data_IF_076171062790
#
_entry.id   IF_076171062790
#
_cell.length_a   1.000
_cell.length_b   1.000
_cell.length_c   1.000
_cell.angle_alpha   90.00
_cell.angle_beta   90.00
_cell.angle_gamma   90.00
#
_symmetry.space_group_name_H-M   'P 1'
#
loop_
_entity.id
_entity.type
_entity.pdbx_description
1 polymer ?
#
# COMPACT_ATOMS: atom_id res chain seq x y z
N UNK A 1 5.66 -27.82 -4.49
CA UNK A 1 3.88 -26.90 -4.07
C UNK A 1 4.26 -26.42 -3.27
N UNK A 2 4.04 -24.72 -3.53
CA UNK A 2 4.47 -23.69 -2.09
C UNK A 2 2.98 -23.46 -1.62
N UNK A 3 2.95 -23.54 -0.03
CA UNK A 3 1.85 -23.75 0.55
C UNK A 3 2.16 -22.24 0.66
N UNK A 4 1.22 -21.32 0.58
CA UNK A 4 1.07 -20.22 0.51
C UNK A 4 0.35 -20.21 2.00
N UNK A 5 0.47 -20.26 3.44
CA UNK A 5 0.44 -20.49 4.21
C UNK A 5 -0.55 -18.72 4.74
N UNK A 6 -2.20 -18.97 4.16
CA UNK A 6 -3.21 -17.55 4.78
C UNK A 6 -3.32 -18.13 5.95
N UNK A 7 -2.65 -17.48 7.11
CA UNK A 7 -3.02 -17.65 8.64
C UNK A 7 -4.30 -16.81 8.50
N UNK A 8 -5.60 -16.97 8.14
CA UNK A 8 -6.69 -16.43 8.63
C UNK A 8 -6.82 -16.34 10.29
N UNK A 9 -6.59 -15.22 10.63
CA UNK A 9 -6.84 -14.35 11.75
C UNK A 9 -6.11 -13.08 11.63
N UNK A 10 -7.76 -12.83 11.35
CA UNK A 10 -8.37 -11.26 10.75
C UNK A 10 -6.95 -10.71 9.95
N UNK A 11 -7.54 -10.36 8.49
CA UNK A 11 -6.66 -10.14 7.18
C UNK A 11 -6.46 -8.75 7.65
N UNK A 12 -5.52 -8.49 7.59
CA UNK A 12 -4.39 -7.03 7.77
C UNK A 12 -4.41 -6.37 6.38
N UNK A 13 -4.86 -4.94 6.56
CA UNK A 13 -5.15 -4.22 4.93
C UNK A 13 -4.21 -4.73 4.27
N UNK A 14 -2.89 -4.70 4.50
CA UNK A 14 -1.57 -5.56 3.44
C UNK A 14 -2.55 -7.00 3.26
N UNK A 15 -3.19 -8.31 3.11
CA UNK A 15 -3.32 -9.27 3.15
C UNK A 15 -4.84 -9.13 2.19
N UNK A 16 -5.56 -7.98 2.52
CA UNK A 16 -7.04 -7.43 1.63
C UNK A 16 -6.51 -6.81 0.49
N UNK A 17 -5.46 -6.58 0.45
CA UNK A 17 -4.66 -5.49 -0.24
C UNK A 17 -4.10 -6.33 -1.77
N UNK A 18 -3.59 -7.26 -0.92
CA UNK A 18 -2.90 -8.65 -2.18
C UNK A 18 -4.30 -9.28 -2.96
N UNK A 19 -5.07 -10.01 -1.53
CA UNK A 19 -6.41 -10.99 -2.49
C UNK A 19 -7.10 -9.98 -3.33
N UNK A 20 -7.49 -8.48 -2.90
CA UNK A 20 -8.11 -8.01 -4.41
C UNK A 20 -7.38 -7.01 -5.48
N UNK A 21 -5.77 -7.75 -5.22
CA UNK A 21 -4.92 -7.67 -6.67
C UNK A 21 -5.31 -8.73 -7.02
N UNK A 22 -5.28 -9.47 -6.44
CA UNK A 22 -5.01 -10.78 -7.23
C UNK A 22 -6.65 -10.98 -7.92
N UNK A 23 -7.57 -10.64 -7.14
CA UNK A 23 -8.48 -11.30 -7.94
C UNK A 23 -9.30 -10.33 -8.73
N UNK A 24 -8.48 -9.38 -9.25
CA UNK A 24 -8.47 -8.18 -10.16
C UNK A 24 -7.72 -8.26 -11.38
N UNK A 25 -6.55 -8.91 -11.11
CA UNK A 25 -5.42 -9.72 -12.15
C UNK A 25 -4.40 -8.70 -12.36
N UNK A 26 -4.77 -8.02 -11.34
CA UNK A 26 -3.23 -7.08 -11.62
C UNK A 26 -2.02 -7.31 -11.01
N UNK A 27 -1.06 -6.57 -10.61
CA UNK A 27 0.53 -7.16 -10.19
C UNK A 27 0.08 -7.30 -8.75
N UNK A 28 1.06 -7.70 -7.97
CA UNK A 28 1.29 -7.74 -6.27
C UNK A 28 1.22 -6.53 -5.87
N UNK A 29 1.07 -6.25 -4.99
CA UNK A 29 1.01 -4.46 -4.15
C UNK A 29 2.69 -4.60 -3.98
N UNK A 30 3.04 -3.58 -4.44
CA UNK A 30 4.22 -3.46 -4.14
C UNK A 30 5.00 -2.61 -2.76
N UNK A 31 5.46 -2.73 -1.76
CA UNK A 31 5.32 -1.90 -0.43
C UNK A 31 6.96 -1.51 -0.26
N UNK A 32 6.96 -0.16 -0.22
CA UNK A 32 8.51 0.65 -0.25
C UNK A 32 8.20 1.83 0.75
N UNK A 33 9.42 0.96 2.03
CA UNK A 33 9.38 2.31 3.34
C UNK A 33 9.89 2.82 3.19
N UNK A 34 9.46 4.25 3.72
CA UNK A 34 10.35 5.69 3.51
C UNK A 34 10.81 6.17 4.82
N UNK A 35 12.08 6.58 5.07
CA UNK A 35 11.87 7.47 6.26
C UNK A 35 12.83 8.31 6.22
N UNK A 36 12.69 9.12 7.24
CA UNK A 36 12.82 11.08 7.01
C UNK A 36 13.33 10.80 8.51
N UNK A 37 15.10 11.57 8.50
CA UNK A 37 15.13 12.35 9.45
C UNK A 37 15.19 13.33 9.99
N UNK A 38 14.57 13.62 11.31
CA UNK A 38 14.07 15.00 11.40
C UNK A 38 14.82 14.92 13.04
N UNK A 39 16.05 16.07 12.74
CA UNK A 39 16.98 16.06 13.94
C UNK A 39 17.46 15.00 15.21
N UNK A 40 16.89 13.67 15.11
CA UNK A 40 17.09 12.92 16.35
C UNK A 40 15.84 11.67 16.48
N UNK A 41 14.91 11.76 15.51
CA UNK A 41 13.67 10.86 15.59
C UNK A 41 13.83 10.46 14.04
N UNK A 42 13.30 9.14 13.36
CA UNK A 42 13.31 8.84 11.84
C UNK A 42 11.69 8.76 12.53
N UNK A 43 11.45 9.38 11.19
CA UNK A 43 9.92 9.68 10.34
C UNK A 43 9.65 8.36 9.76
N UNK A 44 8.59 7.32 9.95
CA UNK A 44 8.58 6.73 8.82
C UNK A 44 6.94 6.67 7.64
N UNK A 45 7.10 6.12 6.89
CA UNK A 45 6.08 6.22 6.04
C UNK A 45 6.11 5.10 5.23
N UNK A 46 5.11 4.57 4.49
CA UNK A 46 4.64 3.50 3.70
C UNK A 46 4.38 3.89 2.33
N UNK A 47 5.02 3.66 1.42
CA UNK A 47 4.28 3.65 -0.72
C UNK A 47 4.14 2.38 -0.64
N UNK A 48 2.85 2.26 -1.14
CA UNK A 48 2.18 1.36 -2.13
C UNK A 48 1.47 1.15 -3.58
N UNK A 49 2.94 0.43 -3.88
CA UNK A 49 3.16 0.40 -5.85
C UNK A 49 1.52 -0.30 -6.20
N UNK A 50 0.59 0.13 -6.51
CA UNK A 50 -0.69 -0.96 -7.32
C UNK A 50 -1.21 -0.34 -8.81
N UNK A 51 -1.13 -1.24 -9.74
CA UNK A 51 -1.49 -1.41 -10.84
C UNK A 51 -0.70 0.21 -11.74
N UNK A 52 0.54 0.07 -11.40
CA UNK A 52 1.62 1.60 -11.63
C UNK A 52 1.23 2.62 -10.94
N UNK A 53 0.34 2.88 -10.29
CA UNK A 53 -0.39 4.13 -9.12
C UNK A 53 0.64 4.04 -7.80
N UNK A 54 1.69 4.86 -7.48
CA UNK A 54 2.42 5.48 -5.81
C UNK A 54 1.51 5.80 -5.04
N UNK A 55 0.88 4.76 -4.41
CA UNK A 55 -0.23 5.27 -3.08
C UNK A 55 0.77 5.66 -1.74
N UNK A 56 0.94 6.84 -1.18
CA UNK A 56 1.77 6.65 0.24
C UNK A 56 0.53 6.65 1.05
N UNK A 57 1.23 6.65 2.33
CA UNK A 57 0.48 6.48 3.34
C UNK A 57 0.22 7.54 4.14
N UNK A 58 -0.83 7.96 4.52
CA UNK A 58 -1.33 9.46 4.80
C UNK A 58 -0.52 10.29 6.33
N UNK A 59 -0.03 9.60 7.14
CA UNK A 59 1.19 10.06 8.40
C UNK A 59 2.39 9.39 8.33
N UNK A 60 3.12 10.25 8.83
CA UNK A 60 4.06 9.48 9.21
C UNK A 60 4.45 9.02 10.62
N UNK A 61 4.80 7.82 10.44
CA UNK A 61 4.86 7.49 12.29
C UNK A 61 6.23 7.13 12.65
N UNK A 62 6.42 7.03 14.11
CA UNK A 62 7.57 7.10 15.14
C UNK A 62 8.24 5.41 14.05
N UNK A 63 9.40 4.93 14.33
CA UNK A 63 10.36 3.55 14.09
C UNK A 63 9.36 2.47 14.31
N UNK A 64 8.52 2.45 15.79
CA UNK A 64 7.71 1.42 16.63
C UNK A 64 6.86 1.45 15.63
N UNK A 65 6.37 2.03 15.29
CA UNK A 65 4.99 2.20 13.90
C UNK A 65 4.66 2.04 12.67
N UNK A 66 6.18 1.39 12.18
CA UNK A 66 6.36 1.13 10.70
C UNK A 66 5.18 0.20 9.94
N UNK A 67 4.70 -0.56 10.80
CA UNK A 67 3.13 -1.73 10.70
C UNK A 67 2.40 -0.90 9.93
N UNK A 68 1.96 0.37 11.03
CA UNK A 68 0.58 0.99 10.87
C UNK A 68 1.14 1.57 9.47
N UNK A 69 1.79 2.18 9.41
CA UNK A 69 2.51 2.72 8.10
C UNK A 69 2.04 2.04 6.55
N UNK A 70 2.64 0.95 7.06
CA UNK A 70 2.09 -0.46 5.78
C UNK A 70 0.33 -0.14 5.71
N UNK A 71 -0.21 -0.64 7.02
CA UNK A 71 -1.26 -0.39 6.75
C UNK A 71 -2.16 0.27 6.55
N UNK A 72 -2.06 1.06 6.78
CA UNK A 72 -2.44 3.06 6.37
C UNK A 72 -2.87 2.95 4.68
N UNK A 73 -1.05 2.61 4.41
CA UNK A 73 -0.77 2.94 2.55
C UNK A 73 -1.69 1.43 1.93
N UNK A 74 -1.94 0.26 2.61
CA UNK A 74 -2.47 -0.68 1.82
C UNK A 74 -4.07 -0.36 1.95
N UNK A 75 -4.51 0.33 3.00
CA UNK A 75 -6.48 0.48 3.41
C UNK A 75 -6.14 1.57 2.01
N UNK A 76 -6.03 2.64 1.97
CA UNK A 76 -5.87 3.91 0.94
C UNK A 76 -5.80 3.17 -0.05
N UNK A 77 -4.91 2.64 -0.76
CA UNK A 77 -4.64 1.71 -1.88
C UNK A 77 -5.90 0.48 -2.45
N UNK A 78 -6.39 0.31 -1.21
CA UNK A 78 -7.47 -0.69 -1.12
C UNK A 78 -8.43 0.16 -1.82
N UNK A 79 -9.09 1.20 -1.25
CA UNK A 79 -10.05 1.67 -0.99
C UNK A 79 -9.70 2.56 -2.62
N UNK A 80 -8.57 3.05 -3.13
CA UNK A 80 -8.63 3.14 -4.46
C UNK A 80 -8.93 2.82 -5.57
N UNK A 81 -8.41 0.92 -4.95
CA UNK A 81 -8.80 0.35 -6.34
C UNK A 81 -10.40 -0.46 -6.05
N UNK A 82 -11.02 -0.44 -5.33
CA UNK A 82 -12.18 -0.27 -5.35
C UNK A 82 -13.37 0.91 -5.63
N UNK A 83 -12.97 2.49 -5.26
CA UNK A 83 -13.00 3.24 -6.24
C UNK A 83 -12.76 3.76 -7.79
N UNK A 84 -12.03 2.79 -8.04
CA UNK A 84 -11.48 2.82 -9.59
C UNK A 84 -12.15 2.05 -10.22
N UNK A 85 -13.06 0.74 -9.73
CA UNK A 85 -13.82 0.08 -10.89
C UNK A 85 -14.77 0.62 -11.10
N UNK A 86 -15.64 0.74 -12.22
CA UNK A 86 -15.37 0.89 -13.67
C UNK A 86 -14.99 2.30 -14.10
N UNK A 87 -14.44 3.01 -14.60
CA UNK A 87 -14.10 3.82 -16.20
C UNK A 87 -13.12 5.18 -16.51
N UNK A 88 -12.09 4.54 -17.11
CA UNK A 88 -11.28 5.53 -17.50
C UNK A 88 -10.07 5.29 -17.49
N UNK A 89 -9.14 5.87 -18.26
CA UNK A 89 -7.46 4.97 -18.07
C UNK A 89 -7.07 6.77 -18.01
N UNK A 90 -5.50 6.97 -17.32
CA UNK A 90 -4.47 8.08 -17.17
C UNK A 90 -4.69 9.09 -16.63
N UNK A 91 -4.09 9.07 -15.58
CA UNK A 91 -3.32 10.45 -15.47
C UNK A 91 -1.92 9.91 -15.69
N UNK A 92 -1.44 10.76 -16.87
CA UNK A 92 -0.38 10.85 -17.10
C UNK A 92 0.58 11.61 -15.93
N UNK A 93 1.69 11.79 -15.54
CA UNK A 93 2.21 12.46 -14.55
C UNK A 93 2.64 13.67 -15.33
N UNK A 94 2.13 14.64 -14.96
CA UNK A 94 2.86 16.10 -15.92
C UNK A 94 2.80 16.95 -14.39
N UNK A 95 4.15 17.46 -13.99
CA UNK A 95 4.42 18.79 -13.57
C UNK A 95 5.20 18.82 -12.47
N UNK A 96 6.28 19.81 -12.58
CA UNK A 96 6.83 20.48 -12.82
C UNK A 96 8.39 20.43 -12.60
#
# INVERSE_FOLDING_TARGET
MSFSSYSSSGATWQEKLEERCREAQIHPPVFQIVSDRRGGRTAWSSTVTVQGQNIAARFWYDGQYVNNAKEDAAEVALKSLESSSPTSPTQSRNGW
#
